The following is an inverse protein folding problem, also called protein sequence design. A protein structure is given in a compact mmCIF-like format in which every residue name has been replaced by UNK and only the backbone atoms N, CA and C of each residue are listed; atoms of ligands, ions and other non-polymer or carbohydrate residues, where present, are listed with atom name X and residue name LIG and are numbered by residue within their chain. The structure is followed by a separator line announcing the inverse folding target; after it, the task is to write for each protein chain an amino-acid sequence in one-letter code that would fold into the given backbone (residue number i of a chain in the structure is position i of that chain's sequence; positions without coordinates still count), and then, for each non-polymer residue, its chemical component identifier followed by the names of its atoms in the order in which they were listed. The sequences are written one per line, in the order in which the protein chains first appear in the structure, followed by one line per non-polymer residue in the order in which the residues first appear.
data_IF_291601136839
#
_entry.id   IF_291601136839
#
_cell.length_a   1.000
_cell.length_b   1.000
_cell.length_c   1.000
_cell.angle_alpha   90.00
_cell.angle_beta   90.00
_cell.angle_gamma   90.00
#
_symmetry.space_group_name_H-M   'P 1'
#
loop_
_entity.id
_entity.type
_entity.pdbx_description
1 polymer ?
#
# COMPACT_ATOMS: atom_id res chain seq x y z
N UNK A 1 4.61 20.16 -12.91
CA UNK A 1 4.46 19.08 -11.72
C UNK A 1 6.07 19.20 -11.24
N UNK A 2 6.14 19.45 -10.13
CA UNK A 2 7.45 19.39 -9.28
C UNK A 2 7.04 18.47 -8.21
N UNK A 3 8.28 17.37 -9.12
CA UNK A 3 8.59 15.94 -8.68
C UNK A 3 8.72 16.38 -6.82
N UNK A 4 8.23 16.25 -5.66
CA UNK A 4 9.06 16.21 -4.81
C UNK A 4 10.35 14.74 -4.61
N UNK A 5 11.55 15.43 -4.94
CA UNK A 5 12.88 14.60 -4.76
C UNK A 5 12.72 14.18 -3.31
N UNK A 6 12.36 13.11 -2.77
CA UNK A 6 12.96 11.95 -2.04
C UNK A 6 14.50 12.14 -1.31
N UNK A 7 14.69 13.05 -0.52
CA UNK A 7 16.15 12.75 -0.39
C UNK A 7 16.25 11.93 0.28
N UNK A 8 17.82 11.40 -0.06
CA UNK A 8 18.46 10.16 0.38
C UNK A 8 18.25 10.31 2.17
N UNK A 9 18.11 9.19 2.54
CA UNK A 9 18.38 9.39 4.05
C UNK A 9 17.16 9.81 4.64
N UNK A 10 15.87 10.33 3.83
CA UNK A 10 14.58 10.79 4.60
C UNK A 10 13.71 9.75 4.72
N UNK A 11 13.00 9.36 5.99
CA UNK A 11 12.26 8.56 6.08
C UNK A 11 12.11 7.82 7.50
N UNK A 12 10.70 7.19 8.24
CA UNK A 12 10.42 6.69 8.92
C UNK A 12 11.06 5.52 8.84
N UNK A 13 11.50 4.43 9.69
CA UNK A 13 11.48 3.14 9.96
C UNK A 13 10.06 2.32 10.41
N UNK A 14 8.81 1.71 9.90
CA UNK A 14 7.56 1.48 10.67
C UNK A 14 7.87 0.18 10.66
N UNK A 15 7.44 -0.58 11.72
CA UNK A 15 7.24 -1.69 11.70
C UNK A 15 5.26 -2.69 11.58
N UNK A 16 5.02 -3.17 10.42
CA UNK A 16 3.71 -3.46 10.62
C UNK A 16 3.83 -4.84 10.56
N UNK A 17 2.47 -5.08 11.49
CA UNK A 17 2.26 -6.22 11.57
C UNK A 17 1.29 -6.93 10.44
N UNK A 18 2.22 -8.01 9.37
CA UNK A 18 1.21 -8.93 8.20
C UNK A 18 0.63 -9.80 8.79
N UNK A 19 -0.44 -10.52 8.87
CA UNK A 19 -1.12 -12.03 9.15
C UNK A 19 -0.03 -12.73 8.30
N UNK A 20 0.08 -14.16 8.40
CA UNK A 20 0.40 -15.04 7.29
C UNK A 20 0.33 -15.16 5.74
N UNK A 21 -1.45 -14.39 5.80
CA UNK A 21 -1.56 -15.05 4.18
C UNK A 21 -1.64 -13.28 3.61
N UNK A 22 -1.41 -12.16 4.27
CA UNK A 22 -0.84 -11.18 3.71
C UNK A 22 0.95 -10.67 3.64
N UNK A 23 1.65 -11.56 4.15
CA UNK A 23 2.78 -12.13 4.36
C UNK A 23 3.17 -12.91 2.90
N UNK A 24 2.64 -13.99 2.94
CA UNK A 24 2.47 -14.47 2.03
C UNK A 24 2.01 -13.91 0.39
N UNK A 25 0.90 -13.27 0.31
CA UNK A 25 0.87 -12.08 -0.82
C UNK A 25 1.99 -11.12 -1.43
N UNK A 26 2.62 -10.71 -0.27
CA UNK A 26 3.86 -9.62 -0.68
C UNK A 26 4.89 -10.64 -1.06
N UNK A 27 5.09 -11.58 -0.49
CA UNK A 27 6.13 -12.65 -1.27
C UNK A 27 6.52 -13.29 -2.71
N UNK A 28 4.28 -13.49 -3.08
CA UNK A 28 3.91 -13.58 -3.92
C UNK A 28 4.22 -12.53 -4.97
N UNK A 29 3.80 -11.56 -4.92
CA UNK A 29 4.28 -9.89 -5.42
C UNK A 29 5.56 -9.97 -5.85
N UNK A 30 6.60 -10.34 -4.72
CA UNK A 30 8.12 -10.07 -5.13
C UNK A 30 8.50 -10.62 -6.23
N UNK A 31 8.12 -12.15 -6.39
CA UNK A 31 8.59 -13.45 -7.11
C UNK A 31 7.83 -12.96 -8.62
N UNK A 32 6.29 -12.33 -8.96
CA UNK A 32 5.61 -11.93 -9.83
C UNK A 32 6.44 -11.05 -10.61
N UNK A 33 7.05 -9.69 -9.81
CA UNK A 33 7.86 -8.92 -10.05
C UNK A 33 9.07 -9.39 -10.35
N UNK A 34 9.79 -9.77 -9.87
CA UNK A 34 10.39 -10.72 -10.25
C UNK A 34 11.14 -11.30 -11.48
N UNK A 35 10.08 -12.34 -11.70
CA UNK A 35 9.61 -13.03 -12.92
C UNK A 35 9.64 -12.40 -14.14
N UNK A 36 9.10 -11.06 -14.09
CA UNK A 36 9.29 -9.65 -15.24
C UNK A 36 10.62 -9.20 -15.31
N UNK A 37 11.08 -8.79 -14.89
CA UNK A 37 12.68 -8.56 -14.67
C UNK A 37 13.00 -7.45 -13.62
N UNK A 38 11.49 -6.92 -12.77
CA UNK A 38 11.96 -6.35 -11.45
C UNK A 38 12.36 -6.38 -10.57
N UNK A 39 13.60 -6.03 -9.79
CA UNK A 39 13.83 -6.41 -8.55
C UNK A 39 13.88 -5.61 -7.60
N UNK A 40 12.67 -5.88 -6.71
CA UNK A 40 12.08 -4.90 -6.10
C UNK A 40 12.12 -5.79 -4.43
N UNK A 41 12.38 -5.08 -3.45
CA UNK A 41 12.39 -5.34 -2.07
C UNK A 41 11.03 -4.86 -1.78
N UNK A 42 10.59 -6.11 -0.39
CA UNK A 42 9.27 -6.35 -0.01
C UNK A 42 8.88 -4.86 0.38
N UNK A 43 9.82 -4.07 1.09
CA UNK A 43 9.81 -2.45 1.60
C UNK A 43 9.11 -1.69 0.51
N UNK A 44 9.89 -1.59 -1.05
CA UNK A 44 9.59 -1.04 -1.76
C UNK A 44 8.18 -1.41 -2.51
N UNK A 45 7.67 -2.38 -2.39
CA UNK A 45 6.53 -3.08 -2.78
C UNK A 45 5.65 -2.03 -1.78
N UNK A 46 5.66 -2.52 -0.26
CA UNK A 46 5.00 -1.69 0.62
C UNK A 46 4.45 -0.38 0.04
N UNK A 47 5.70 0.25 0.26
CA UNK A 47 5.33 1.41 -0.11
C UNK A 47 4.65 1.47 -1.83
N UNK A 48 4.50 1.20 -2.53
CA UNK A 48 3.87 0.98 -4.21
C UNK A 48 2.54 1.44 -3.87
N UNK A 49 2.28 0.02 -3.00
CA UNK A 49 1.06 -0.29 -2.90
C UNK A 49 0.19 0.92 -1.46
N UNK A 50 1.13 1.32 -0.70
CA UNK A 50 -0.17 2.52 -0.11
C UNK A 50 0.30 4.05 -0.82
N UNK A 51 1.07 4.24 -1.65
CA UNK A 51 0.86 5.26 -2.67
C UNK A 51 -0.31 5.02 -3.52
N UNK A 52 -0.67 3.84 -3.83
CA UNK A 52 -1.70 3.35 -5.06
C UNK A 52 -2.82 3.51 -4.29
N UNK A 53 -2.95 2.86 -2.94
CA UNK A 53 -4.19 3.06 -2.38
C UNK A 53 -4.29 4.34 -1.54
N UNK A 54 -3.76 5.15 -1.70
CA UNK A 54 -4.04 6.69 -1.41
C UNK A 54 -4.60 6.96 -1.93
N UNK A 55 -4.10 7.09 -4.04
CA UNK A 55 -4.34 7.73 -4.88
C UNK A 55 -5.82 7.45 -5.11
N UNK A 56 -5.87 6.21 -4.93
CA UNK A 56 -7.09 5.49 -5.14
C UNK A 56 -8.40 6.13 -4.01
N UNK A 57 -7.95 6.28 -2.95
CA UNK A 57 -8.27 6.63 -1.73
C UNK A 57 -9.49 8.49 -2.33
N UNK A 58 -7.97 9.32 -2.77
CA UNK A 58 -8.24 10.75 -3.26
C UNK A 58 -9.01 10.75 -4.07
N UNK A 59 -9.56 9.89 -5.42
CA UNK A 59 -10.27 9.62 -6.39
C UNK A 59 -11.63 9.46 -5.84
N UNK A 60 -11.66 8.74 -4.81
CA UNK A 60 -12.91 8.00 -4.37
C UNK A 60 -13.32 9.21 -3.26
N UNK A 61 -12.49 9.84 -3.02
CA UNK A 61 -13.02 11.04 -2.05
C UNK A 61 -13.76 12.36 -3.09
N UNK A 62 -13.10 12.78 -4.11
CA UNK A 62 -13.84 13.17 -5.57
C UNK A 62 -14.92 12.77 -5.89
N UNK A 63 -15.28 11.41 -6.34
CA UNK A 63 -16.30 11.14 -7.00
C UNK A 63 -17.34 10.27 -5.93
N UNK A 64 -18.40 10.95 -5.57
CA UNK A 64 -19.63 10.59 -4.47
C UNK A 64 -20.05 9.25 -4.71
N UNK A 65 -18.73 8.33 -4.06
CA UNK A 65 -19.21 7.31 -4.25
C UNK A 65 -18.78 6.54 -3.16
N UNK A 66 -18.53 7.56 -2.18
CA UNK A 66 -17.36 6.91 -0.66
C UNK A 66 -18.69 7.05 0.46
N UNK A 67 -19.61 5.55 0.57
CA UNK A 67 -19.94 5.59 1.81
C UNK A 67 -20.05 3.81 2.65
N UNK A 68 -20.00 3.01 2.11
CA UNK A 68 -19.41 1.88 1.63
C UNK A 68 -17.95 1.00 2.09
N UNK A 69 -17.49 1.38 1.51
CA UNK A 69 -16.16 0.46 1.30
C UNK A 69 -15.42 1.55 2.17
N UNK A 70 -15.24 2.53 2.24
CA UNK A 70 -14.21 3.22 3.40
C UNK A 70 -15.02 3.01 5.21
N UNK A 71 -15.74 2.76 5.14
CA UNK A 71 -16.83 2.30 6.39
C UNK A 71 -16.29 0.81 6.27
N UNK A 72 -16.50 0.09 5.68
CA UNK A 72 -15.42 -1.29 5.73
C UNK A 72 -14.21 -1.46 5.90
N UNK A 73 -13.64 -0.51 5.64
CA UNK A 73 -11.55 -0.22 5.35
C UNK A 73 -12.02 0.17 7.16
N UNK A 74 -12.41 1.17 7.63
CA UNK A 74 -12.56 2.08 8.81
C UNK A 74 -12.81 0.89 9.86
N UNK A 75 -13.74 0.12 9.40
CA UNK A 75 -14.23 -1.13 10.58
C UNK A 75 -12.95 -2.08 10.98
N UNK A 76 -12.91 -2.57 9.43
CA UNK A 76 -11.62 -3.70 9.48
C UNK A 76 -10.37 -3.40 10.28
N UNK A 77 -9.72 -1.54 10.07
CA UNK A 77 -9.03 -0.90 11.24
C UNK A 77 -9.32 -0.82 12.37
N UNK A 78 -10.25 -0.97 12.79
CA UNK A 78 -10.71 -1.04 13.90
C UNK A 78 -11.08 -2.36 14.17
N UNK A 79 -10.47 -3.53 14.43
CA UNK A 79 -10.95 -4.78 14.60
C UNK A 79 -12.00 -5.28 14.66
N UNK A 80 -13.04 -4.28 13.93
CA UNK A 80 -14.69 -4.85 13.71
C UNK A 80 -14.79 -5.86 12.36
N UNK A 81 -14.59 -6.67 12.78
CA UNK A 81 -15.04 -7.82 11.15
C UNK A 81 -16.78 -8.00 11.10
#
# INVERSE_FOLDING_TARGET
MTQQQVSRGSGSIYHVNLDSVTARDLTGCQQLLRDQGFSLSQSAIVRRALRYYLQQLKQLTTEQAVSSEIVEVMRAAQGFA
#
